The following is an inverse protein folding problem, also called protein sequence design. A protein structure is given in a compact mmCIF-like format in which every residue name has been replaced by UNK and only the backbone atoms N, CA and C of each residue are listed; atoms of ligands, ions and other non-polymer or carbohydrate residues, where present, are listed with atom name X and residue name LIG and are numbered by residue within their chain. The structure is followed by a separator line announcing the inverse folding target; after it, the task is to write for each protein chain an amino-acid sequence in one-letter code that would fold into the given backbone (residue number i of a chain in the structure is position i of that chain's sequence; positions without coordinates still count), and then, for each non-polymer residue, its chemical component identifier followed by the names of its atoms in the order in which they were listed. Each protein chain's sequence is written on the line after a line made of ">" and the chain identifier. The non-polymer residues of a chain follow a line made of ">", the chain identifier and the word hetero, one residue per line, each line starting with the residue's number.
data_IF_531079106895
#
_entry.id   IF_531079106895
#
_cell.length_a   1.000
_cell.length_b   1.000
_cell.length_c   1.000
_cell.angle_alpha   90.00
_cell.angle_beta   90.00
_cell.angle_gamma   90.00
#
_symmetry.space_group_name_H-M   'P 1'
#
loop_
_entity.id
_entity.type
_entity.pdbx_description
1 polymer ?
#
# COMPACT_ATOMS: atom_id res chain seq x y z
N UNK A 1 1.08 17.60 -55.49
CA UNK A 1 2.12 17.60 -54.82
C UNK A 1 1.73 17.59 -53.75
N UNK A 2 0.95 16.65 -52.58
CA UNK A 2 0.77 16.82 -51.31
C UNK A 2 1.75 16.59 -50.30
N UNK A 3 2.00 17.14 -49.88
CA UNK A 3 3.36 17.53 -48.18
C UNK A 3 2.79 16.93 -47.69
N UNK A 4 2.78 15.66 -47.10
CA UNK A 4 2.15 14.79 -45.53
C UNK A 4 3.64 15.11 -44.80
N UNK A 5 3.18 16.17 -43.84
CA UNK A 5 4.05 16.24 -42.99
C UNK A 5 3.68 15.38 -41.75
N UNK A 6 4.49 13.79 -41.65
CA UNK A 6 4.57 13.15 -40.54
C UNK A 6 5.02 13.50 -38.92
N UNK A 7 3.77 13.76 -38.72
CA UNK A 7 3.72 13.93 -37.13
C UNK A 7 4.21 12.74 -35.87
N UNK A 8 5.73 12.71 -36.19
CA UNK A 8 6.55 11.76 -35.84
C UNK A 8 7.23 12.61 -34.30
N UNK A 9 6.46 11.97 -33.22
CA UNK A 9 7.48 11.89 -31.98
C UNK A 9 7.32 13.47 -31.21
N UNK A 10 5.80 13.29 -30.60
CA UNK A 10 5.26 13.91 -29.38
C UNK A 10 5.02 12.51 -28.43
N UNK A 11 6.26 11.77 -28.34
CA UNK A 11 6.39 11.24 -26.94
C UNK A 11 6.38 12.35 -25.59
N UNK A 12 5.42 12.63 -25.57
CA UNK A 12 5.12 13.78 -23.99
C UNK A 12 3.42 13.33 -24.25
N UNK A 13 3.12 12.65 -23.03
CA UNK A 13 2.26 12.46 -22.52
C UNK A 13 1.85 11.17 -22.19
N UNK A 14 2.31 10.93 -20.78
CA UNK A 14 2.55 9.85 -20.00
C UNK A 14 3.62 9.39 -18.95
N UNK A 15 3.61 10.56 -18.18
CA UNK A 15 3.91 10.29 -16.92
C UNK A 15 2.55 9.08 -16.27
N UNK A 16 3.28 7.83 -16.60
CA UNK A 16 2.33 6.79 -15.80
C UNK A 16 2.53 7.33 -14.85
N UNK A 17 1.58 8.38 -13.86
CA UNK A 17 0.77 7.95 -12.51
C UNK A 17 1.26 6.74 -11.64
N UNK A 18 2.62 6.48 -11.05
CA UNK A 18 2.71 5.48 -9.88
C UNK A 18 1.84 6.39 -8.86
N UNK A 19 0.45 5.85 -9.57
CA UNK A 19 -0.61 5.58 -8.47
C UNK A 19 0.26 3.86 -8.27
N UNK A 20 1.09 4.11 -7.32
CA UNK A 20 1.40 2.99 -6.43
C UNK A 20 0.31 3.47 -5.50
N UNK A 21 -0.25 2.95 -5.54
CA UNK A 21 -1.48 3.28 -4.44
C UNK A 21 -0.43 2.65 -3.22
N UNK A 22 0.11 4.00 -2.25
CA UNK A 22 0.55 3.36 -1.69
C UNK A 22 -0.11 2.32 -0.39
N UNK A 23 0.60 1.49 0.00
CA UNK A 23 -0.18 0.37 0.95
C UNK A 23 0.53 0.95 1.98
N UNK A 24 -0.38 1.41 3.07
CA UNK A 24 0.42 1.61 4.50
C UNK A 24 0.37 0.14 5.23
N UNK A 25 1.65 -0.20 5.25
CA UNK A 25 2.19 -1.45 6.05
C UNK A 25 1.27 -0.91 7.60
N UNK A 26 1.41 -2.00 8.20
CA UNK A 26 1.04 -1.73 9.51
C UNK A 26 1.26 -3.14 10.64
N UNK A 27 1.91 -3.05 11.55
CA UNK A 27 2.43 -3.88 12.55
C UNK A 27 1.38 -4.26 13.60
N UNK A 28 1.02 -5.44 13.79
CA UNK A 28 -0.36 -5.71 14.22
C UNK A 28 0.54 -7.20 15.88
N UNK A 29 0.49 -7.03 16.99
CA UNK A 29 0.51 -8.12 17.62
C UNK A 29 -0.72 -8.32 18.86
N UNK A 30 -0.72 -9.57 18.76
CA UNK A 30 -1.73 -10.34 20.17
C UNK A 30 -1.33 -9.91 21.41
N UNK A 31 0.06 -10.00 21.88
CA UNK A 31 0.75 -9.57 23.21
C UNK A 31 1.17 -8.08 23.49
N UNK A 32 0.96 -8.06 24.44
CA UNK A 32 1.42 -6.38 25.06
C UNK A 32 3.10 -5.77 24.56
N UNK A 33 3.43 -4.72 24.16
CA UNK A 33 4.65 -4.51 23.69
C UNK A 33 5.37 -5.25 22.41
N UNK A 34 4.37 -5.32 22.29
CA UNK A 34 4.89 -5.74 20.33
C UNK A 34 5.77 -7.34 20.23
N UNK A 35 4.65 -8.03 21.06
CA UNK A 35 5.18 -9.57 21.61
C UNK A 35 3.64 -10.81 21.02
N UNK A 36 4.47 -12.00 21.20
CA UNK A 36 3.24 -12.88 20.37
C UNK A 36 3.29 -13.13 19.16
N UNK A 37 1.93 -13.24 18.89
CA UNK A 37 2.19 -13.60 17.55
C UNK A 37 1.90 -12.22 16.63
N UNK A 38 2.72 -12.23 15.86
CA UNK A 38 2.84 -10.57 15.12
C UNK A 38 2.79 -10.71 13.58
N UNK A 39 2.03 -9.59 12.80
CA UNK A 39 2.06 -9.67 11.61
C UNK A 39 1.74 -8.40 10.80
N UNK A 40 2.73 -8.17 9.43
CA UNK A 40 2.59 -7.33 8.98
C UNK A 40 1.45 -7.21 8.17
N UNK A 41 0.82 -6.06 7.83
CA UNK A 41 -0.15 -6.16 6.86
C UNK A 41 -0.72 -4.88 5.93
N UNK A 42 -0.86 -5.11 4.99
CA UNK A 42 -1.12 -4.09 3.96
C UNK A 42 -2.69 -3.40 4.11
N UNK A 43 -2.49 -2.16 4.40
CA UNK A 43 -3.65 -1.30 4.76
C UNK A 43 -3.74 -1.00 3.02
N UNK A 44 -5.46 -0.82 2.68
CA UNK A 44 -5.62 -0.04 1.11
C UNK A 44 -5.53 1.30 1.99
N UNK A 45 -4.80 2.76 1.13
CA UNK A 45 -5.42 3.85 1.07
C UNK A 45 -7.33 4.76 1.33
N UNK A 46 -7.65 5.04 2.07
CA UNK A 46 -8.64 5.64 2.70
C UNK A 46 -9.96 4.03 2.79
N UNK A 47 -9.86 3.35 2.99
CA UNK A 47 -10.52 2.15 3.29
C UNK A 47 -9.87 1.44 4.97
N UNK A 48 -11.27 0.96 5.50
CA UNK A 48 -10.88 0.05 6.59
C UNK A 48 -10.39 -1.14 5.92
N UNK A 49 -9.63 -1.65 6.61
CA UNK A 49 -9.30 -3.70 6.78
C UNK A 49 -9.77 -4.27 8.32
N UNK A 50 -10.59 -5.22 7.72
CA UNK A 50 -10.47 -5.72 8.88
C UNK A 50 -9.61 -7.24 8.98
N UNK A 51 -9.24 -7.19 10.05
CA UNK A 51 -8.53 -8.57 10.51
C UNK A 51 -8.42 -9.65 10.37
N UNK A 52 -7.87 -10.45 10.13
CA UNK A 52 -8.19 -12.25 9.81
C UNK A 52 -8.64 -12.58 11.35
N UNK A 53 -9.49 -13.65 11.01
CA UNK A 53 -10.09 -14.06 12.62
C UNK A 53 -8.78 -14.72 13.93
N UNK A 54 -7.67 -14.73 13.28
CA UNK A 54 -6.62 -14.95 14.13
C UNK A 54 -5.77 -13.81 14.66
N UNK A 55 -6.48 -12.34 14.55
CA UNK A 55 -6.07 -11.20 15.14
C UNK A 55 -7.48 -10.79 15.89
N UNK A 56 -8.47 -10.94 14.82
CA UNK A 56 -9.79 -10.22 15.49
C UNK A 56 -9.96 -10.49 17.24
N UNK A 57 -10.46 -9.22 17.87
CA UNK A 57 -10.33 -9.17 19.18
C UNK A 57 -8.84 -9.91 20.12
N UNK A 58 -7.78 -10.33 19.45
CA UNK A 58 -6.49 -10.40 20.00
C UNK A 58 -5.36 -9.03 20.04
N UNK A 59 -5.78 -8.63 19.28
CA UNK A 59 -4.92 -7.82 19.28
C UNK A 59 -4.52 -6.69 20.69
N UNK A 60 -3.30 -6.99 20.92
CA UNK A 60 -3.30 -5.97 22.16
C UNK A 60 -2.16 -4.60 21.90
N UNK A 61 -1.35 -5.36 20.82
CA UNK A 61 -1.04 -4.20 20.58
C UNK A 61 -0.32 -3.58 18.96
N UNK A 62 -0.02 -2.24 18.19
CA UNK A 62 -0.14 -1.88 17.34
C UNK A 62 1.06 -1.16 16.13
N UNK A 63 1.19 -0.50 15.66
CA UNK A 63 2.40 0.14 14.87
C UNK A 63 2.43 0.05 13.42
N UNK A 64 3.44 1.46 13.08
CA UNK A 64 3.01 1.43 11.69
C UNK A 64 3.91 0.53 10.50
N UNK A 65 4.98 -0.03 11.03
CA UNK A 65 5.79 -1.14 10.24
C UNK A 65 6.83 -1.92 11.27
N UNK A 66 7.25 -3.07 11.09
CA UNK A 66 8.17 -3.91 11.51
C UNK A 66 9.86 -3.06 11.46
N UNK A 67 10.02 -2.34 12.32
CA UNK A 67 11.56 -1.63 12.09
C UNK A 67 11.44 -0.07 11.31
N UNK A 68 10.06 0.34 11.55
CA UNK A 68 10.03 1.87 11.17
C UNK A 68 10.36 2.96 12.45
#
# INVERSE_FOLDING_TARGET
>A
MQLTIQASSILSLGLLLLTRSAQASFYVCTGENFKGDCQNFDMPYNDCYNLDAGYARRVTSAGPDEGS
#
